data_IF_137521953977
#
_entry.id   IF_137521953977
#
_cell.length_a   1.000
_cell.length_b   1.000
_cell.length_c   1.000
_cell.angle_alpha   90.00
_cell.angle_beta   90.00
_cell.angle_gamma   90.00
#
_symmetry.space_group_name_H-M   'P 1'
#
loop_
_entity.id
_entity.type
_entity.pdbx_description
1 polymer ?
#
# COMPACT_ATOMS: atom_id res chain seq x y z
N UNK A 1 11.83 -36.31 -9.18
CA UNK A 1 10.15 -36.11 -8.55
C UNK A 1 9.79 -35.14 -9.38
N UNK A 2 8.59 -35.65 -9.96
CA UNK A 2 8.13 -34.43 -10.60
C UNK A 2 6.62 -34.06 -9.78
N UNK A 3 6.47 -32.76 -9.21
CA UNK A 3 5.25 -32.79 -8.31
C UNK A 3 4.07 -33.00 -9.42
N UNK A 4 3.05 -33.48 -9.05
CA UNK A 4 2.10 -33.61 -9.59
C UNK A 4 1.15 -32.83 -8.29
N UNK A 5 0.93 -31.30 -8.67
CA UNK A 5 -0.02 -30.74 -8.10
C UNK A 5 -0.71 -29.84 -8.63
N UNK A 6 -1.55 -30.10 -9.66
CA UNK A 6 -1.80 -29.28 -10.98
C UNK A 6 -3.15 -28.60 -10.56
N UNK A 7 -3.23 -28.62 -9.01
CA UNK A 7 -4.70 -27.89 -8.32
C UNK A 7 -4.08 -27.04 -7.28
N UNK A 8 -4.17 -25.78 -7.32
CA UNK A 8 -3.52 -24.93 -6.61
C UNK A 8 -5.06 -24.06 -5.91
N UNK A 9 -5.33 -25.51 -5.47
CA UNK A 9 -7.19 -24.99 -4.60
C UNK A 9 -6.66 -23.87 -3.84
N UNK A 10 -7.41 -22.51 -3.98
CA UNK A 10 -7.08 -21.70 -3.23
C UNK A 10 -6.10 -20.43 -3.07
N UNK A 11 -5.94 -20.06 -4.65
CA UNK A 11 -5.53 -19.27 -5.23
C UNK A 11 -6.30 -18.47 -6.52
N UNK A 12 -6.69 -16.79 -5.96
CA UNK A 12 -7.33 -16.33 -7.03
C UNK A 12 -6.20 -15.74 -8.28
N UNK A 13 -6.58 -15.37 -9.38
CA UNK A 13 -5.65 -14.92 -10.65
C UNK A 13 -6.97 -13.76 -11.13
N UNK A 14 -6.56 -12.88 -11.46
CA UNK A 14 -6.89 -11.89 -12.66
C UNK A 14 -5.55 -11.22 -13.41
N UNK A 15 -5.54 -11.46 -14.78
CA UNK A 15 -5.39 -10.74 -15.64
C UNK A 15 -5.79 -9.20 -15.86
N UNK A 16 -5.16 -8.28 -16.22
CA UNK A 16 -5.27 -6.83 -16.55
C UNK A 16 -4.13 -6.27 -17.61
N UNK A 17 -4.92 -5.48 -18.20
CA UNK A 17 -3.76 -4.74 -18.97
C UNK A 17 -3.17 -3.41 -18.33
N UNK A 18 -2.03 -3.51 -18.53
CA UNK A 18 -0.83 -2.13 -18.20
C UNK A 18 -0.38 -1.22 -18.76
N UNK A 19 -0.18 -0.32 -18.65
CA UNK A 19 1.01 0.56 -19.37
C UNK A 19 2.57 0.52 -18.30
N UNK A 20 3.50 0.75 -19.42
CA UNK A 20 4.68 0.96 -18.59
C UNK A 20 4.92 2.36 -17.52
N UNK A 21 5.37 1.94 -16.08
CA UNK A 21 5.24 2.24 -15.16
C UNK A 21 4.88 2.01 -13.71
N UNK A 22 5.06 2.74 -12.88
CA UNK A 22 5.79 2.27 -11.27
C UNK A 22 4.16 1.84 -10.90
N UNK A 23 3.57 0.84 -10.56
CA UNK A 23 2.35 0.25 -9.90
C UNK A 23 2.54 -0.42 -8.28
N UNK A 24 1.32 -0.36 -7.58
CA UNK A 24 1.23 -1.09 -6.43
C UNK A 24 0.40 -2.04 -6.84
N UNK A 25 0.48 -3.51 -5.99
CA UNK A 25 -0.43 -3.91 -5.63
C UNK A 25 -0.59 -4.67 -4.06
N UNK A 26 -1.50 -3.52 -3.25
CA UNK A 26 -1.70 -4.23 -2.49
C UNK A 26 -2.98 -3.81 -1.93
N UNK A 27 -3.57 -4.50 -0.61
CA UNK A 27 -4.76 -4.82 0.54
C UNK A 27 -4.42 -5.70 1.76
N UNK A 28 -5.37 -5.94 2.13
CA UNK A 28 -4.82 -6.74 3.58
C UNK A 28 -5.08 -8.27 3.54
N UNK A 29 -5.07 -8.82 4.32
CA UNK A 29 -5.00 -10.32 4.33
C UNK A 29 -5.22 -10.25 5.74
N UNK A 30 -6.11 -12.04 6.05
CA UNK A 30 -6.15 -12.30 7.48
C UNK A 30 -5.83 -13.70 6.90
N UNK A 31 -5.38 -14.54 8.21
CA UNK A 31 -5.02 -15.97 7.73
C UNK A 31 -5.24 -16.92 9.12
N UNK A 32 -5.93 -18.42 9.28
CA UNK A 32 -5.83 -19.01 10.21
C UNK A 32 -4.26 -19.75 10.65
N UNK A 33 -4.15 -20.16 8.83
CA UNK A 33 -2.95 -20.89 8.94
C UNK A 33 -2.17 -21.14 7.30
N UNK A 34 -1.16 -21.54 6.83
CA UNK A 34 -0.48 -21.92 5.78
C UNK A 34 0.78 -20.45 5.20
N UNK A 35 0.81 -20.18 4.39
CA UNK A 35 1.72 -19.67 3.44
C UNK A 35 0.88 -19.23 2.33
N UNK A 36 1.32 -17.40 2.14
CA UNK A 36 0.54 -17.04 1.31
C UNK A 36 2.00 -16.50 0.70
N UNK A 37 1.58 -16.56 -1.08
CA UNK A 37 1.97 -15.58 -1.87
C UNK A 37 1.43 -14.86 -2.67
N UNK A 38 1.88 -13.12 -2.75
CA UNK A 38 0.79 -12.02 -3.61
C UNK A 38 2.18 -11.50 -4.73
N UNK A 39 1.73 -12.22 -5.90
CA UNK A 39 2.42 -11.92 -7.08
C UNK A 39 1.37 -11.61 -8.19
N UNK A 40 2.22 -10.69 -8.64
CA UNK A 40 2.36 -9.78 -10.04
C UNK A 40 3.01 -9.95 -10.78
N UNK A 41 2.63 -10.83 -12.31
CA UNK A 41 3.33 -11.08 -12.99
C UNK A 41 3.17 -11.31 -14.61
N UNK A 42 3.90 -11.12 -15.64
CA UNK A 42 3.45 -11.32 -17.02
C UNK A 42 5.47 -11.14 -17.99
N UNK A 43 4.94 -11.44 -18.90
CA UNK A 43 6.27 -11.67 -19.93
C UNK A 43 5.68 -11.60 -21.35
N UNK A 44 6.36 -10.74 -22.09
CA UNK A 44 6.16 -10.77 -24.20
C UNK A 44 7.47 -11.13 -24.56
N UNK A 45 7.19 -11.59 -25.29
CA UNK A 45 7.75 -12.20 -25.91
C UNK A 45 8.39 -11.99 -27.47
N UNK A 46 7.32 -11.09 -27.79
CA UNK A 46 6.94 -10.44 -29.23
C UNK A 46 7.72 -9.53 -29.43
N UNK A 47 8.83 -8.77 -28.23
CA UNK A 47 9.45 -7.38 -28.34
C UNK A 47 11.31 -8.32 -28.04
N UNK A 48 12.00 -7.48 -28.55
CA UNK A 48 13.41 -8.15 -28.43
C UNK A 48 14.12 -6.91 -28.08
N UNK A 49 14.93 -7.15 -26.64
CA UNK A 49 14.77 -8.49 -25.79
C UNK A 49 13.62 -8.46 -25.56
N UNK A 50 13.05 -9.72 -24.79
CA UNK A 50 11.92 -9.96 -24.26
C UNK A 50 11.50 -9.52 -22.85
N UNK A 51 10.79 -8.69 -22.51
CA UNK A 51 10.39 -8.13 -21.16
C UNK A 51 9.60 -8.62 -20.27
N UNK A 52 9.17 -8.47 -19.16
CA UNK A 52 8.72 -9.28 -18.45
C UNK A 52 8.74 -8.59 -16.87
N UNK A 53 7.64 -8.99 -15.99
CA UNK A 53 7.49 -8.52 -14.54
C UNK A 53 7.44 -9.98 -13.74
N UNK A 54 8.35 -9.94 -12.60
CA UNK A 54 8.09 -10.88 -11.43
C UNK A 54 8.13 -10.44 -10.10
N UNK A 55 6.82 -9.54 -9.32
CA UNK A 55 7.22 -8.84 -8.16
C UNK A 55 6.53 -10.04 -7.23
N UNK A 56 6.97 -10.40 -6.19
CA UNK A 56 6.29 -11.23 -4.93
C UNK A 56 6.24 -10.86 -3.94
N UNK A 57 5.12 -10.80 -2.88
CA UNK A 57 5.50 -10.54 -1.66
C UNK A 57 5.04 -11.62 -0.91
N UNK A 58 6.22 -12.18 0.34
CA UNK A 58 5.43 -13.81 1.01
C UNK A 58 5.24 -13.69 2.06
N UNK A 59 4.05 -14.08 2.88
CA UNK A 59 3.70 -13.72 4.02
C UNK A 59 2.99 -15.35 4.64
N UNK A 60 3.42 -15.07 5.57
CA UNK A 60 2.76 -16.79 6.68
C UNK A 60 3.31 -16.46 7.88
N UNK A 61 2.61 -17.52 8.79
CA UNK A 61 3.26 -18.01 10.00
C UNK A 61 4.29 -18.97 9.97
N UNK A 62 4.90 -18.42 10.56
CA UNK A 62 6.09 -19.33 10.90
C UNK A 62 6.24 -20.82 11.41
N UNK A 63 4.86 -21.18 11.46
CA UNK A 63 5.05 -22.61 11.96
C UNK A 63 5.21 -23.78 11.19
N UNK A 64 5.70 -23.28 9.50
CA UNK A 64 6.66 -24.37 8.54
C UNK A 64 7.56 -23.80 8.59
N UNK A 65 8.68 -24.47 8.60
CA UNK A 65 10.15 -24.95 7.93
C UNK A 65 11.64 -24.88 9.00
N UNK A 66 11.39 -25.66 9.83
CA UNK A 66 12.42 -26.35 10.54
C UNK A 66 13.23 -27.44 10.19
N UNK A 67 14.17 -26.44 9.01
CA UNK A 67 15.23 -27.48 8.56
C UNK A 67 16.45 -26.50 9.25
N UNK A 68 16.45 -26.19 10.31
CA UNK A 68 17.64 -25.74 11.27
C UNK A 68 16.99 -25.47 12.66
N UNK A 69 17.58 -26.08 13.46
CA UNK A 69 17.27 -25.79 14.89
C UNK A 69 18.09 -24.50 15.48
N UNK A 70 17.16 -23.86 15.62
CA UNK A 70 17.21 -22.49 16.67
C UNK A 70 15.75 -22.73 17.42
N UNK A 71 16.27 -21.84 19.03
CA UNK A 71 15.51 -21.63 20.03
C UNK A 71 14.10 -20.98 19.58
N UNK A 72 12.88 -21.41 19.06
CA UNK A 72 12.25 -20.72 18.85
C UNK A 72 11.12 -19.85 19.48
N UNK A 73 11.36 -18.54 20.13
CA UNK A 73 10.32 -17.66 20.85
C UNK A 73 8.75 -17.88 20.37
N UNK A 74 8.36 -18.71 21.82
CA UNK A 74 6.89 -18.82 21.83
C UNK A 74 5.71 -17.92 20.77
N UNK A 75 6.31 -16.75 20.58
CA UNK A 75 5.87 -15.71 19.52
C UNK A 75 5.77 -16.53 18.26
N UNK A 76 6.62 -17.03 17.74
CA UNK A 76 7.39 -18.01 16.00
C UNK A 76 6.72 -19.13 16.36
N UNK A 77 6.40 -19.61 17.45
CA UNK A 77 4.93 -20.86 17.54
C UNK A 77 3.61 -20.40 17.21
N UNK A 78 3.05 -19.45 17.57
CA UNK A 78 1.89 -18.73 17.51
C UNK A 78 1.42 -18.33 15.75
N UNK A 79 0.58 -19.05 15.61
CA UNK A 79 0.16 -18.47 14.43
C UNK A 79 -0.17 -17.09 14.27
N UNK A 80 -0.11 -16.20 13.10
CA UNK A 80 -1.07 -14.96 12.90
C UNK A 80 -2.07 -15.06 13.88
N UNK A 81 -2.39 -14.09 14.77
CA UNK A 81 -3.67 -13.76 15.37
C UNK A 81 -4.57 -13.90 14.35
N UNK A 82 -6.05 -14.69 14.17
CA UNK A 82 -6.61 -15.45 13.27
C UNK A 82 -7.46 -13.90 12.73
N UNK A 83 -7.71 -12.98 13.74
CA UNK A 83 -8.62 -12.06 13.87
C UNK A 83 -7.97 -10.86 12.96
N UNK A 84 -6.98 -11.03 13.50
CA UNK A 84 -6.04 -9.64 12.89
C UNK A 84 -6.10 -9.75 11.60
N UNK A 85 -5.71 -8.74 10.77
CA UNK A 85 -5.66 -8.11 9.69
C UNK A 85 -4.53 -7.24 9.17
N UNK A 86 -3.69 -7.88 8.66
CA UNK A 86 -2.74 -7.68 8.11
C UNK A 86 -2.10 -6.97 6.52
N UNK A 87 -1.43 -5.37 6.45
CA UNK A 87 -1.50 -5.31 5.13
C UNK A 87 -0.63 -6.02 4.43
N UNK A 88 -0.59 -6.28 3.04
CA UNK A 88 0.50 -6.27 2.43
C UNK A 88 0.64 -5.34 0.63
N UNK A 89 1.70 -5.17 0.17
CA UNK A 89 2.09 -4.31 -0.69
C UNK A 89 3.18 -4.27 -1.26
N UNK A 90 3.48 -4.97 -2.87
CA UNK A 90 3.98 -5.22 -3.76
C UNK A 90 4.02 -4.10 -4.74
N UNK A 91 4.92 -3.78 -4.74
CA UNK A 91 5.89 -2.72 -5.80
C UNK A 91 6.19 -2.92 -7.14
N UNK A 92 5.59 -2.82 -8.16
CA UNK A 92 5.55 -3.45 -9.19
C UNK A 92 6.14 -2.26 -10.50
N UNK A 93 6.93 -2.26 -11.47
CA UNK A 93 7.66 -1.68 -12.50
C UNK A 93 7.54 -2.48 -13.62
N UNK A 94 6.40 -1.54 -14.63
CA UNK A 94 5.84 -2.24 -15.82
C UNK A 94 6.67 -1.92 -16.87
N UNK A 95 7.61 -2.81 -17.68
CA UNK A 95 8.68 -1.96 -18.72
C UNK A 95 8.10 -1.90 -19.74
N UNK A 96 8.44 -1.16 -20.65
CA UNK A 96 7.40 -1.09 -21.77
C UNK A 96 7.78 -1.75 -22.47
N UNK A 97 6.46 -2.51 -23.37
CA UNK A 97 6.21 -3.31 -24.10
C UNK A 97 5.60 -4.22 -23.40
N UNK A 98 5.08 -4.55 -22.05
CA UNK A 98 4.60 -5.32 -21.67
C UNK A 98 3.17 -4.40 -21.58
N UNK A 99 2.07 -5.04 -22.22
CA UNK A 99 0.52 -4.67 -21.90
C UNK A 99 -0.12 -5.05 -21.19
N UNK A 100 -0.03 -6.39 -21.03
CA UNK A 100 -0.77 -7.19 -19.59
C UNK A 100 -0.02 -7.74 -18.65
N UNK A 101 -0.64 -8.11 -17.41
CA UNK A 101 0.27 -8.57 -16.50
C UNK A 101 -1.20 -9.61 -16.18
N UNK A 102 -0.70 -10.68 -14.67
CA UNK A 102 -1.22 -11.63 -13.83
C UNK A 102 -1.13 -11.06 -12.63
N UNK A 103 -2.12 -10.52 -11.51
CA UNK A 103 -2.02 -10.87 -10.25
C UNK A 103 -2.60 -12.09 -9.95
N UNK A 104 -1.40 -12.66 -8.89
CA UNK A 104 -2.13 -13.67 -7.83
C UNK A 104 -1.96 -13.78 -6.53
N UNK A 105 -3.03 -14.16 -5.75
CA UNK A 105 -3.09 -14.11 -4.00
C UNK A 105 -3.46 -15.64 -3.90
N UNK A 106 -2.90 -16.15 -3.26
CA UNK A 106 -3.63 -17.32 -2.45
C UNK A 106 -2.19 -18.03 -1.90
N UNK A 107 -2.81 -19.06 -0.85
CA UNK A 107 -2.17 -19.92 0.04
C UNK A 107 -1.18 -21.49 -1.27
N UNK A 108 -0.09 -20.67 -0.79
CA UNK A 108 0.86 -21.42 -1.45
C UNK A 108 1.41 -23.30 -0.58
N UNK A 109 1.39 -23.81 -1.42
CA UNK A 109 1.92 -25.19 -0.79
C UNK A 109 1.57 -25.87 0.38
N UNK A 110 0.39 -24.98 0.81
CA UNK A 110 0.43 -25.53 2.15
C UNK A 110 -1.31 -25.28 2.26
N UNK A 111 -1.74 -26.38 2.89
CA UNK A 111 -3.33 -25.99 3.46
C UNK A 111 -3.60 -25.31 4.54
N UNK A 112 -4.58 -24.38 4.61
CA UNK A 112 -4.99 -22.92 5.20
C UNK A 112 -6.34 -22.02 4.88
N UNK A 113 -6.34 -21.20 5.44
CA UNK A 113 -7.63 -20.38 5.44
C UNK A 113 -7.34 -19.04 5.09
N UNK A 114 -7.21 -18.68 4.09
CA UNK A 114 -7.25 -16.83 3.76
C UNK A 114 -8.63 -15.67 3.33
N UNK A 115 -8.42 -14.88 3.97
CA UNK A 115 -9.74 -13.80 3.59
C UNK A 115 -8.56 -12.98 3.02
N UNK A 116 -8.65 -12.13 2.05
CA UNK A 116 -8.25 -10.79 1.35
C UNK A 116 -9.44 -9.90 1.39
N UNK A 117 -8.85 -8.46 1.65
CA UNK A 117 -9.92 -7.58 1.45
C UNK A 117 -9.11 -6.37 0.84
N UNK A 118 -9.80 -5.41 0.62
CA UNK A 118 -9.28 -3.97 -0.05
C UNK A 118 -8.33 -3.88 -0.95
N UNK A 119 -8.52 -4.93 -1.92
CA UNK A 119 -7.19 -5.66 -2.83
C UNK A 119 -7.55 -4.33 -3.80
N UNK A 120 -6.27 -4.09 -4.17
CA UNK A 120 -6.06 -2.51 -4.96
C UNK A 120 -5.10 -3.01 -5.77
N UNK A 121 -4.81 -2.52 -7.26
CA UNK A 121 -3.74 -2.34 -8.34
C UNK A 121 -3.83 -1.26 -8.75
N UNK A 122 -2.95 -0.21 -8.97
CA UNK A 122 -2.80 0.90 -10.03
C UNK A 122 -1.52 1.24 -9.66
N UNK A 123 -1.34 2.56 -9.92
CA UNK A 123 0.11 3.56 -10.17
C UNK A 123 0.18 3.71 -8.85
N UNK A 124 1.61 3.37 -8.29
CA UNK A 124 2.57 3.69 -6.86
C UNK A 124 2.58 4.95 -6.72
N UNK A 125 2.37 6.02 -7.58
CA UNK A 125 1.90 7.21 -7.12
C UNK A 125 0.71 7.96 -7.14
N UNK A 126 -0.12 9.09 -6.99
CA UNK A 126 -1.37 9.41 -7.08
C UNK A 126 -0.91 11.00 -7.14
N UNK A 127 -1.64 12.22 -7.87
CA UNK A 127 -1.94 13.13 -7.15
C UNK A 127 -3.14 13.45 -5.58
N UNK A 128 -2.43 14.29 -4.70
CA UNK A 128 -3.58 14.26 -3.80
C UNK A 128 -3.57 15.71 -3.22
N UNK A 129 -4.55 16.23 -3.65
CA UNK A 129 -5.45 17.51 -3.86
C UNK A 129 -6.09 17.85 -2.24
N UNK A 130 -5.66 18.56 -1.33
CA UNK A 130 -5.54 19.12 -0.02
C UNK A 130 -6.76 20.34 -0.67
N UNK A 131 -7.78 20.55 0.02
CA UNK A 131 -8.54 21.70 0.38
C UNK A 131 -9.28 22.14 1.34
N UNK A 132 -8.42 23.41 2.14
CA UNK A 132 -8.98 23.65 3.58
C UNK A 132 -9.88 24.77 3.07
N UNK A 133 -10.92 24.89 4.32
CA UNK A 133 -11.71 25.90 4.14
C UNK A 133 -12.00 26.80 5.42
N UNK A 134 -12.28 27.78 5.53
CA UNK A 134 -12.37 28.35 6.85
C UNK A 134 -12.77 30.06 6.68
N UNK A 135 -13.82 30.61 6.13
CA UNK A 135 -14.37 31.70 6.43
C UNK A 135 -13.23 32.66 7.67
N UNK A 136 -12.67 33.59 7.30
CA UNK A 136 -11.98 34.46 8.13
C UNK A 136 -11.18 34.12 9.33
N UNK A 137 -10.75 32.58 9.41
CA UNK A 137 -10.08 32.24 10.27
C UNK A 137 -8.27 32.23 9.73
N UNK A 138 -7.54 32.61 10.60
CA UNK A 138 -6.11 32.63 9.86
C UNK A 138 -5.59 30.93 10.44
N UNK A 139 -4.97 30.54 9.13
CA UNK A 139 -4.14 29.46 9.05
C UNK A 139 -2.45 29.77 9.56
N UNK A 140 -2.56 28.94 11.30
CA UNK A 140 -0.85 28.97 11.64
C UNK A 140 -0.08 27.81 11.17
N UNK A 141 -0.69 26.50 10.73
CA UNK A 141 0.28 25.78 9.89
C UNK A 141 -0.82 24.53 9.29
N UNK A 142 -0.40 24.18 8.33
CA UNK A 142 -1.17 22.98 7.94
C UNK A 142 0.24 21.77 7.25
N UNK A 143 0.16 20.64 7.96
CA UNK A 143 1.32 19.71 7.69
C UNK A 143 0.49 18.62 6.96
N UNK A 144 1.27 17.99 6.06
CA UNK A 144 0.93 16.26 5.67
C UNK A 144 1.76 15.42 6.21
N UNK A 145 1.76 14.69 6.99
CA UNK A 145 2.57 13.72 7.40
C UNK A 145 2.25 12.66 6.64
N UNK A 146 3.57 11.72 6.42
CA UNK A 146 2.99 10.37 6.22
C UNK A 146 3.63 9.07 7.48
N UNK A 147 2.55 8.12 7.75
CA UNK A 147 2.51 7.58 8.99
C UNK A 147 3.85 6.84 8.83
N UNK A 148 4.64 6.88 10.18
CA UNK A 148 5.77 6.36 10.41
C UNK A 148 6.88 7.26 10.00
N UNK A 149 6.88 8.58 9.08
CA UNK A 149 7.60 9.43 8.69
C UNK A 149 7.19 10.87 10.13
N UNK A 150 8.58 11.25 10.20
CA UNK A 150 8.66 12.23 11.17
C UNK A 150 9.00 13.40 10.16
N UNK A 151 9.20 13.44 8.95
CA UNK A 151 9.22 14.18 8.26
C UNK A 151 8.18 14.89 7.30
N UNK A 152 7.24 15.68 7.41
CA UNK A 152 6.38 16.11 6.57
C UNK A 152 6.35 15.62 5.02
N UNK A 153 5.30 15.55 4.21
CA UNK A 153 5.32 15.47 2.66
C UNK A 153 4.94 16.89 2.53
N UNK A 154 4.28 17.89 2.90
CA UNK A 154 3.89 18.85 2.82
C UNK A 154 3.35 19.87 4.35
N UNK A 155 4.31 21.07 4.37
CA UNK A 155 4.33 22.23 5.67
C UNK A 155 3.99 23.39 4.89
N UNK A 156 2.96 23.95 5.37
CA UNK A 156 2.52 25.59 4.53
C UNK A 156 3.75 26.56 5.21
N UNK A 157 4.65 26.40 6.13
CA UNK A 157 5.54 27.56 6.62
C UNK A 157 6.47 27.56 5.24
N UNK A 158 6.74 26.79 4.32
CA UNK A 158 7.28 26.75 3.50
C UNK A 158 6.92 27.13 2.19
N UNK A 159 5.70 27.25 2.20
CA UNK A 159 4.65 27.83 1.34
C UNK A 159 4.12 29.10 0.93
N UNK A 160 4.98 29.77 0.18
CA UNK A 160 4.46 31.43 0.04
C UNK A 160 3.23 31.30 -0.36
N UNK A 161 2.42 30.73 -0.87
CA UNK A 161 0.84 31.37 -0.69
C UNK A 161 -0.08 31.22 0.26
N UNK A 162 0.46 30.24 1.86
CA UNK A 162 0.03 30.31 3.25
C UNK A 162 0.60 30.75 4.17
N UNK A 163 1.28 31.95 4.11
CA UNK A 163 2.32 32.55 5.23
C UNK A 163 1.39 32.33 6.49
N UNK A 164 1.78 32.58 7.83
CA UNK A 164 1.36 31.77 8.99
C UNK A 164 0.53 33.28 9.57
N UNK A 165 -0.76 33.00 9.64
CA UNK A 165 -1.31 34.02 10.58
C UNK A 165 -1.99 34.66 9.56
N UNK A 166 -2.23 34.70 8.06
CA UNK A 166 -2.85 35.56 6.92
C UNK A 166 -4.08 34.76 7.24
N UNK A 167 -5.31 35.43 6.90
CA UNK A 167 -6.44 35.27 6.43
C UNK A 167 -6.39 34.29 5.55
N UNK A 168 -6.79 33.06 5.47
CA UNK A 168 -7.15 31.91 4.52
C UNK A 168 -7.64 32.20 2.99
N UNK A 169 -6.52 32.28 1.99
CA UNK A 169 -7.12 32.76 0.61
C UNK A 169 -8.75 31.43 0.45
N UNK A 170 -9.20 32.45 0.00
CA UNK A 170 -10.71 30.92 -0.75
C UNK A 170 -10.61 31.19 -2.28
N UNK A 171 -10.42 29.39 -2.78
CA UNK A 171 -10.25 28.42 -2.34
C UNK A 171 -9.10 28.24 -1.60
N UNK A 172 -8.18 27.71 -0.65
CA UNK A 172 -7.04 27.49 -0.07
C UNK A 172 -6.67 26.12 -0.64
N UNK A 173 -5.84 25.45 -1.53
CA UNK A 173 -5.99 24.63 -2.29
C UNK A 173 -3.95 24.06 -2.66
N UNK A 174 -3.77 23.18 -2.12
CA UNK A 174 -2.44 22.02 -2.08
C UNK A 174 -2.44 21.19 -3.00
N UNK A 175 -2.10 20.58 -3.94
CA UNK A 175 -1.97 19.90 -4.77
C UNK A 175 -0.40 19.25 -4.28
N UNK A 176 -0.51 18.01 -4.06
CA UNK A 176 0.77 17.17 -3.67
C UNK A 176 0.95 16.21 -5.13
N UNK A 177 1.92 16.45 -5.66
CA UNK A 177 2.38 15.36 -7.05
C UNK A 177 2.97 13.99 -6.39
N UNK A 178 3.29 12.86 -6.88
CA UNK A 178 3.32 12.00 -6.78
C UNK A 178 3.80 11.36 -5.50
N UNK A 179 2.41 11.13 -4.73
CA UNK A 179 2.45 11.03 -3.26
C UNK A 179 1.69 9.19 -3.41
N UNK A 180 2.64 8.52 -2.66
CA UNK A 180 2.81 7.23 -2.54
C UNK A 180 1.36 6.83 -2.51
N UNK A 181 0.43 6.10 -3.23
CA UNK A 181 -0.73 5.66 -3.26
C UNK A 181 -1.13 4.04 -2.35
N UNK A 182 -0.10 3.85 -1.49
CA UNK A 182 -0.12 3.07 -0.49
C UNK A 182 0.12 3.60 1.00
N UNK A 183 0.33 4.59 1.08
CA UNK A 183 0.74 5.36 2.18
C UNK A 183 -1.00 5.82 2.77
N UNK A 184 -0.49 5.89 4.36
CA UNK A 184 -1.07 6.34 5.79
C UNK A 184 -0.79 7.62 5.50
N UNK A 185 -1.50 8.79 5.39
CA UNK A 185 -1.80 9.87 5.71
C UNK A 185 -1.98 11.13 6.91
N UNK A 186 -1.13 11.66 7.79
CA UNK A 186 -1.98 12.56 9.21
C UNK A 186 -2.08 13.98 8.47
N UNK A 187 -2.60 14.39 8.41
CA UNK A 187 -3.25 15.87 7.91
C UNK A 187 -3.65 16.85 9.55
N UNK A 188 -2.36 17.55 9.64
CA UNK A 188 -2.53 18.35 10.47
C UNK A 188 -2.95 20.09 9.98
N UNK A 189 -4.54 20.67 10.47
CA UNK A 189 -4.56 21.90 10.41
C UNK A 189 -4.55 22.62 11.63
N UNK A 190 -4.06 23.66 11.82
CA UNK A 190 -3.99 24.75 13.47
C UNK A 190 -4.61 26.00 12.51
N UNK A 191 -5.22 26.32 13.34
CA UNK A 191 -5.79 28.12 13.21
C UNK A 191 -5.02 29.25 14.44
N UNK A 192 -4.72 30.19 14.19
CA UNK A 192 -4.65 31.16 15.11
C UNK A 192 -5.45 31.33 15.86
N UNK A 193 -5.33 30.66 17.53
CA UNK A 193 -5.81 31.17 18.47
C UNK A 193 -7.32 29.88 18.72
N UNK A 194 -6.89 28.76 17.71
CA UNK A 194 -7.85 27.69 17.50
C UNK A 194 -7.06 26.63 17.77
N UNK A 195 -8.07 25.25 18.10
CA UNK A 195 -7.38 23.94 18.41
C UNK A 195 -6.37 23.39 17.11
N UNK A 196 -5.74 22.64 17.54
CA UNK A 196 -5.14 21.42 16.15
C UNK A 196 -5.79 20.25 15.69
N UNK A 197 -6.54 20.51 14.47
CA UNK A 197 -7.28 19.75 13.78
C UNK A 197 -6.27 18.49 13.17
N UNK A 198 -6.71 17.04 13.27
CA UNK A 198 -6.26 16.22 12.96
C UNK A 198 -6.90 15.11 12.11
N UNK A 199 -6.71 14.59 10.67
CA UNK A 199 -7.47 13.89 9.69
C UNK A 199 -6.84 12.99 8.79
N UNK A 200 -7.10 11.67 9.55
CA UNK A 200 -6.21 10.19 8.57
C UNK A 200 -6.22 9.96 7.11
N UNK A 201 -5.65 9.62 6.75
CA UNK A 201 -6.28 10.20 5.04
C UNK A 201 -5.60 8.46 4.60
N UNK A 202 -6.09 7.43 3.76
CA UNK A 202 -7.26 7.03 3.65
C UNK A 202 -8.07 7.37 5.75
N UNK A 203 -9.47 7.35 5.54
CA UNK A 203 -10.37 7.19 6.79
C UNK A 203 -10.07 6.10 6.82
N UNK A 204 -10.13 5.61 8.57
CA UNK A 204 -10.09 4.29 8.82
C UNK A 204 -11.90 3.66 8.55
N UNK A 205 -11.85 2.87 8.03
CA UNK A 205 -13.29 2.00 7.74
C UNK A 205 -14.24 2.04 9.15
N UNK A 206 -15.27 2.32 9.28
CA UNK A 206 -16.17 2.16 10.42
C UNK A 206 -16.60 0.80 10.70
#
# INVERSE_FOLDING_TARGET
MTAHDKVMSGYWAQKMPVQAGDYVFRGYYRTVTGRLLMYAHGTNTDVQPAVGVDARAFHGSSIASFLVPVFVPLEALAGPDPESWHPFSVKVAIPEGLEEITLSMGLYFTPGEVWFDDVWFGPATVQMTLNVSGEGERLESVKILRDGSATPVYNSANDPNCPTGQPLPEPFKVTLDAVASDGVYMIEAKTVGGELQRIRFPEEAE
#
